data_IF_983494818819
#
_entry.id   IF_983494818819
#
_cell.length_a   1.000
_cell.length_b   1.000
_cell.length_c   1.000
_cell.angle_alpha   90.00
_cell.angle_beta   90.00
_cell.angle_gamma   90.00
#
_symmetry.space_group_name_H-M   'P 1'
#
loop_
_entity.id
_entity.type
_entity.pdbx_description
1 polymer ?
#
# COMPACT_ATOMS: atom_id res chain seq x y z
N UNK A 1 13.60 11.86 7.63
CA UNK A 1 13.01 12.29 6.49
C UNK A 1 11.63 11.14 6.62
N UNK A 2 10.56 11.79 6.34
CA UNK A 2 9.49 10.57 6.88
C UNK A 2 9.13 9.65 5.66
N UNK A 3 9.01 8.41 5.89
CA UNK A 3 8.43 6.93 5.19
C UNK A 3 7.51 6.87 4.98
N UNK A 4 6.47 6.41 3.60
CA UNK A 4 4.84 7.09 3.71
C UNK A 4 5.24 5.44 2.17
N UNK A 5 3.82 4.81 2.79
CA UNK A 5 3.33 3.95 1.71
C UNK A 5 1.76 3.94 1.77
N UNK A 6 1.60 2.99 0.49
CA UNK A 6 0.17 2.67 0.24
C UNK A 6 -0.56 1.81 1.36
N UNK A 7 -1.01 1.17 2.17
CA UNK A 7 -2.43 0.36 2.74
C UNK A 7 -2.87 0.13 1.75
N UNK A 8 -3.16 -1.06 1.29
CA UNK A 8 -4.28 -1.92 0.10
C UNK A 8 -5.22 -3.12 1.58
N UNK A 9 -6.06 -2.93 1.64
CA UNK A 9 -6.90 -3.63 2.25
C UNK A 9 -7.83 -4.55 1.70
N UNK A 10 -8.66 -5.65 1.94
CA UNK A 10 -10.11 -5.78 1.59
C UNK A 10 -11.07 -4.49 1.71
N UNK A 11 -11.92 -4.87 1.30
CA UNK A 11 -12.98 -3.96 1.56
C UNK A 11 -13.79 -3.52 2.61
N UNK A 12 -13.90 -5.29 3.50
CA UNK A 12 -14.70 -5.41 4.74
C UNK A 12 -13.68 -5.05 6.12
N UNK A 13 -12.24 -5.06 5.63
CA UNK A 13 -11.01 -4.67 6.39
C UNK A 13 -11.14 -2.86 6.51
N UNK A 14 -11.31 -2.85 5.01
CA UNK A 14 -11.29 -1.08 5.10
C UNK A 14 -12.48 -0.48 5.99
N UNK A 15 -14.14 -0.59 5.77
CA UNK A 15 -14.46 -0.68 6.86
C UNK A 15 -14.27 -0.55 8.21
N UNK A 16 -13.27 -1.58 8.89
CA UNK A 16 -13.18 -1.87 10.16
C UNK A 16 -12.68 -0.88 10.54
N UNK A 17 -11.35 -0.25 9.94
CA UNK A 17 -10.26 0.85 9.80
C UNK A 17 -11.18 1.99 9.69
N UNK A 18 -12.01 2.44 9.27
CA UNK A 18 -13.07 4.04 8.91
C UNK A 18 -13.70 3.58 10.43
N UNK A 19 -14.47 2.56 10.73
CA UNK A 19 -15.15 2.80 11.99
C UNK A 19 -13.70 3.80 13.56
N UNK A 20 -12.93 2.64 13.31
CA UNK A 20 -11.72 2.77 14.40
C UNK A 20 -11.70 4.14 14.38
N UNK A 21 -11.40 4.86 13.13
CA UNK A 21 -10.67 6.10 12.87
C UNK A 21 -11.44 6.93 13.12
N UNK A 22 -13.21 7.25 13.26
CA UNK A 22 -14.45 7.31 13.15
C UNK A 22 -14.68 7.71 15.19
N UNK A 23 -14.43 6.76 15.45
CA UNK A 23 -14.48 6.59 16.46
C UNK A 23 -13.76 7.11 17.95
N UNK A 24 -12.45 6.81 17.23
CA UNK A 24 -10.98 7.64 17.64
C UNK A 24 -11.26 9.03 17.63
N UNK A 25 -11.63 10.23 16.78
CA UNK A 25 -11.88 11.10 16.74
C UNK A 25 -13.00 11.51 17.35
N UNK A 26 -14.32 10.81 17.69
CA UNK A 26 -14.92 11.22 18.27
C UNK A 26 -15.04 10.86 19.95
N UNK A 27 -13.61 10.22 20.64
CA UNK A 27 -13.63 10.44 21.80
C UNK A 27 -14.31 9.63 22.54
N UNK A 28 -15.13 8.51 21.43
CA UNK A 28 -15.61 7.44 22.37
C UNK A 28 -14.96 5.98 22.08
N UNK A 29 -14.28 5.55 23.32
CA UNK A 29 -13.17 4.53 22.89
C UNK A 29 -14.33 3.45 24.08
N UNK A 30 -15.34 2.71 23.62
CA UNK A 30 -15.13 1.09 24.36
C UNK A 30 -14.29 0.75 24.63
N UNK A 31 -13.60 0.30 25.47
CA UNK A 31 -12.26 -0.98 25.31
C UNK A 31 -10.78 -0.37 24.02
N UNK A 32 -9.72 0.00 24.47
CA UNK A 32 -8.72 0.20 23.89
C UNK A 32 -8.06 -1.36 23.32
N UNK A 33 -7.92 -2.01 23.83
CA UNK A 33 -7.99 -3.31 23.10
C UNK A 33 -8.33 -4.02 22.06
N UNK A 34 -9.25 -3.46 21.14
CA UNK A 34 -10.57 -3.41 20.27
C UNK A 34 -10.48 -2.59 18.89
N UNK A 35 -9.05 -1.96 19.27
CA UNK A 35 -9.10 -0.48 18.46
C UNK A 35 -7.91 -0.56 18.11
N UNK A 36 -6.97 -1.07 18.51
CA UNK A 36 -5.29 -1.40 17.69
C UNK A 36 -5.29 -1.81 16.61
N UNK A 37 -4.45 -1.10 16.14
CA UNK A 37 -3.75 -0.92 14.35
C UNK A 37 -2.57 -1.62 14.61
N UNK A 38 -2.03 -2.61 14.07
CA UNK A 38 -0.41 -3.24 14.33
C UNK A 38 -0.03 -3.55 13.15
N UNK A 39 1.15 -3.81 12.76
CA UNK A 39 1.61 -3.89 11.36
C UNK A 39 3.22 -4.41 11.71
N UNK A 40 3.26 -5.76 11.16
CA UNK A 40 4.64 -6.41 11.15
C UNK A 40 5.20 -7.02 9.96
N UNK A 41 6.33 -7.21 10.05
CA UNK A 41 7.08 -8.04 8.83
C UNK A 41 7.67 -8.71 9.55
N UNK A 42 7.82 -10.35 8.77
CA UNK A 42 9.21 -10.96 9.18
C UNK A 42 10.37 -10.50 8.29
N UNK A 43 11.04 -11.41 8.57
CA UNK A 43 13.20 -11.20 8.59
C UNK A 43 13.31 -11.35 7.30
N UNK A 44 12.32 -11.61 6.53
CA UNK A 44 12.48 -11.38 4.68
C UNK A 44 12.38 -9.93 4.49
N UNK A 45 11.35 -8.94 5.21
CA UNK A 45 11.30 -7.60 4.67
C UNK A 45 9.98 -7.45 4.11
N UNK A 46 9.59 -8.17 3.01
CA UNK A 46 8.49 -8.56 2.67
C UNK A 46 7.43 -9.03 2.99
N UNK A 47 7.13 -10.42 3.91
CA UNK A 47 5.84 -10.84 4.37
C UNK A 47 5.16 -10.56 5.49
N UNK A 48 4.50 -10.27 5.65
CA UNK A 48 3.93 -9.65 7.59
C UNK A 48 3.01 -9.99 7.29
N UNK A 49 2.43 -9.58 8.43
CA UNK A 49 1.30 -9.49 9.50
C UNK A 49 0.37 -8.47 9.48
N UNK A 50 -0.61 -8.40 9.30
CA UNK A 50 -1.54 -7.04 9.94
C UNK A 50 -2.82 -6.98 10.79
N UNK A 51 -3.01 -6.44 11.89
CA UNK A 51 -3.48 -6.88 13.03
C UNK A 51 -4.98 -5.94 12.97
N UNK A 52 -6.24 -6.21 13.25
CA UNK A 52 -7.15 -5.20 13.55
C UNK A 52 -7.64 -5.63 14.62
N UNK A 53 -7.59 -5.46 16.36
CA UNK A 53 -7.68 -5.77 17.36
C UNK A 53 -7.00 -7.33 17.57
N UNK A 54 -8.34 -8.46 17.83
CA UNK A 54 -7.63 -9.51 17.81
C UNK A 54 -7.32 -10.57 16.45
N UNK A 55 -8.11 -9.61 15.43
CA UNK A 55 -8.09 -10.13 14.00
C UNK A 55 -6.74 -10.14 13.09
N UNK A 56 -6.20 -11.34 12.52
CA UNK A 56 -4.84 -11.05 12.05
C UNK A 56 -5.12 -11.33 10.32
N UNK A 57 -4.76 -10.25 9.68
CA UNK A 57 -4.41 -10.90 8.02
C UNK A 57 -2.82 -10.66 7.73
N UNK A 58 -2.72 -11.79 6.65
CA UNK A 58 -1.80 -11.52 5.79
C UNK A 58 -1.38 -10.50 4.81
N UNK A 59 -0.18 -10.03 4.96
CA UNK A 59 0.08 -8.57 4.26
C UNK A 59 1.35 -8.98 3.68
N UNK A 60 1.53 -7.93 3.01
CA UNK A 60 3.10 -8.25 1.83
C UNK A 60 3.48 -7.48 1.38
N UNK A 61 4.56 -6.84 1.58
CA UNK A 61 5.50 -5.31 0.64
C UNK A 61 5.80 -5.74 -0.96
N UNK A 62 4.93 -4.86 -1.59
CA UNK A 62 4.48 -4.82 -2.64
C UNK A 62 5.29 -3.56 -3.19
N UNK A 63 6.12 -3.35 -4.29
CA UNK A 63 7.16 -2.37 -5.23
C UNK A 63 5.80 -1.70 -6.25
N UNK A 64 5.65 -0.29 -6.23
CA UNK A 64 4.61 0.01 -7.43
C UNK A 64 5.85 0.65 -8.54
N UNK A 65 5.09 0.29 -9.43
CA UNK A 65 5.21 0.48 -11.13
C UNK A 65 5.29 1.80 -10.83
N UNK A 66 4.59 2.56 -10.41
CA UNK A 66 4.73 4.17 -10.52
C UNK A 66 5.35 4.64 -8.92
N UNK A 67 5.91 5.48 -9.80
CA UNK A 67 6.31 6.77 -8.54
C UNK A 67 4.40 7.34 -8.07
N UNK A 68 4.64 7.50 -7.04
CA UNK A 68 3.67 8.73 -5.81
C UNK A 68 4.03 9.17 -5.51
N UNK A 69 3.67 10.75 -5.78
CA UNK A 69 4.13 11.97 -5.07
C UNK A 69 2.80 12.14 -3.97
N UNK A 70 3.10 12.13 -2.48
CA UNK A 70 2.56 12.94 -1.29
C UNK A 70 2.91 14.36 -1.53
N UNK A 71 1.63 15.22 -1.37
CA UNK A 71 1.93 16.73 -0.84
C UNK A 71 0.69 17.15 0.25
N UNK A 72 0.73 18.29 0.86
CA UNK A 72 -0.02 18.69 1.79
C UNK A 72 -0.04 20.13 1.20
N UNK A 73 -1.18 21.07 1.49
CA UNK A 73 -1.73 21.90 1.17
C UNK A 73 -2.28 22.88 2.51
N UNK A 74 -2.50 24.37 2.52
CA UNK A 74 -3.28 24.57 3.85
C UNK A 74 -4.69 25.94 2.97
N UNK A 75 -4.30 25.62 1.79
CA UNK A 75 -5.30 26.32 0.85
C UNK A 75 -5.79 25.77 -0.42
N UNK A 76 -5.41 24.73 -0.80
CA UNK A 76 -5.70 23.96 -2.10
C UNK A 76 -5.22 24.06 -3.26
N UNK A 77 -4.08 25.14 -3.06
CA UNK A 77 -3.57 25.87 -4.09
C UNK A 77 -2.11 26.09 -4.17
N UNK A 78 -0.87 26.22 -2.89
CA UNK A 78 0.26 25.61 -2.58
C UNK A 78 0.41 24.33 -2.28
N UNK A 79 1.40 23.32 -3.22
CA UNK A 79 1.48 22.22 -2.82
C UNK A 79 2.54 21.94 -2.39
N UNK A 80 2.85 21.35 -1.57
CA UNK A 80 4.50 21.65 -0.63
C UNK A 80 4.34 19.86 -0.71
N UNK A 81 5.71 19.12 -1.59
CA UNK A 81 5.76 17.49 -1.78
C UNK A 81 6.03 17.18 -0.15
N UNK A 82 5.79 16.35 0.62
CA UNK A 82 6.00 15.73 1.43
C UNK A 82 7.00 14.14 1.31
N UNK A 83 6.23 13.30 0.36
CA UNK A 83 7.40 12.30 0.27
C UNK A 83 6.85 11.88 -1.39
N UNK A 84 8.56 10.90 -1.63
CA UNK A 84 7.85 9.93 -2.58
C UNK A 84 7.45 8.21 -2.06
N UNK A 85 6.85 7.69 -2.74
CA UNK A 85 5.89 6.66 -2.62
C UNK A 85 6.02 5.83 -3.40
N UNK A 86 7.29 5.09 -3.48
CA UNK A 86 7.03 3.60 -3.97
C UNK A 86 6.87 2.33 -3.93
N UNK A 87 6.05 2.01 -2.53
CA UNK A 87 5.64 0.47 -1.82
C UNK A 87 4.62 0.59 -1.33
N UNK A 88 3.36 -0.69 -1.70
CA UNK A 88 2.29 -0.59 -0.98
C UNK A 88 2.26 -1.97 -0.25
N UNK A 89 1.82 -1.94 1.17
CA UNK A 89 1.71 -3.18 1.70
C UNK A 89 0.21 -3.48 1.29
N UNK A 90 -0.03 -4.60 1.32
CA UNK A 90 -0.84 -5.23 0.15
C UNK A 90 -1.26 -6.49 1.89
N UNK A 91 -2.91 -5.62 2.13
CA UNK A 91 -3.17 -7.04 3.18
C UNK A 91 -4.50 -7.64 2.57
N UNK A 92 -4.38 -9.16 2.78
CA UNK A 92 -5.42 -10.41 2.43
C UNK A 92 -6.20 -11.25 2.88
N UNK A 93 -7.24 -11.15 2.58
CA UNK A 93 -8.03 -12.43 3.39
C UNK A 93 -6.92 -13.52 3.09
N UNK A 94 -7.26 -14.45 4.18
CA UNK A 94 -6.52 -16.23 4.28
C UNK A 94 -6.68 -16.90 3.12
N UNK A 95 -7.92 -16.65 2.70
CA UNK A 95 -8.25 -17.67 1.46
C UNK A 95 -7.37 -17.16 0.19
N UNK A 96 -6.83 -15.73 0.05
CA UNK A 96 -6.50 -15.26 -1.46
C UNK A 96 -5.17 -15.57 -1.29
N UNK A 97 -3.95 -16.42 -2.69
CA UNK A 97 -2.89 -16.66 -2.67
C UNK A 97 -1.97 -15.07 -2.45
N UNK A 98 -0.61 -15.48 -1.49
CA UNK A 98 0.22 -14.58 -1.79
C UNK A 98 0.71 -13.86 -3.22
N UNK A 99 1.16 -12.42 -3.29
CA UNK A 99 1.97 -12.03 -4.79
C UNK A 99 2.77 -13.37 -5.11
N UNK A 100 2.42 -13.60 -6.13
CA UNK A 100 4.30 -14.46 -7.02
C UNK A 100 5.22 -13.52 -6.60
N UNK A 101 5.05 -12.08 -7.22
CA UNK A 101 5.86 -11.31 -7.64
C UNK A 101 6.23 -10.65 -6.76
N UNK A 102 7.53 -9.56 -6.49
CA UNK A 102 7.48 -8.28 -5.77
C UNK A 102 6.73 -6.95 -6.49
N UNK A 103 7.13 -7.04 -7.68
CA UNK A 103 6.31 -5.70 -8.32
C UNK A 103 5.54 -5.79 -8.37
N UNK A 104 4.39 -4.84 -7.85
CA UNK A 104 2.55 -4.64 -8.69
C UNK A 104 2.80 -4.46 -9.81
N UNK A 105 2.01 -5.15 -10.25
CA UNK A 105 0.99 -5.09 -11.98
C UNK A 105 0.92 -4.36 -12.13
N UNK A 106 0.02 -2.83 -11.22
CA UNK A 106 -0.82 -2.11 -11.89
C UNK A 106 -0.22 -0.52 -11.08
N UNK A 107 -0.44 0.50 -11.82
CA UNK A 107 -0.24 1.23 -10.59
C UNK A 107 -1.56 2.26 -9.69
N UNK A 108 -1.68 2.91 -9.05
CA UNK A 108 -3.11 3.36 -8.32
C UNK A 108 -3.94 3.92 -8.99
N UNK A 109 -4.25 4.24 -9.98
CA UNK A 109 -5.13 5.02 -11.21
C UNK A 109 -5.39 4.15 -11.72
N UNK A 110 -6.42 3.76 -12.23
CA UNK A 110 -7.39 3.11 -13.66
C UNK A 110 -6.27 2.74 -14.66
N UNK A 111 -6.53 4.57 -15.56
CA UNK A 111 -5.43 4.44 -16.52
C UNK A 111 -3.96 3.54 -16.31
N UNK A 112 -3.67 3.15 -15.35
CA UNK A 112 -2.32 2.60 -14.79
C UNK A 112 -2.66 1.21 -14.64
N UNK A 113 -3.49 0.67 -15.16
CA UNK A 113 -3.92 -0.65 -15.01
C UNK A 113 -2.59 -1.73 -15.88
N UNK A 114 -2.08 -2.63 -15.33
CA UNK A 114 -0.88 -3.15 -16.62
C UNK A 114 0.39 -2.16 -16.41
N UNK A 115 0.68 -1.10 -15.68
CA UNK A 115 1.73 -0.09 -16.38
C UNK A 115 2.92 -0.52 -17.23
N UNK A 116 3.79 -1.33 -16.32
CA UNK A 116 4.80 -1.47 -17.19
C UNK A 116 4.62 -2.12 -18.76
N UNK A 117 3.36 -3.09 -19.05
CA UNK A 117 3.45 -3.35 -20.49
C UNK A 117 2.52 -3.15 -20.84
N UNK A 118 1.76 -1.96 -20.64
CA UNK A 118 0.79 -1.41 -21.59
C UNK A 118 1.23 0.27 -21.92
N UNK A 119 1.62 1.24 -20.69
CA UNK A 119 2.23 2.36 -20.49
C UNK A 119 3.69 2.83 -20.39
N UNK A 120 4.60 1.81 -19.89
CA UNK A 120 6.33 1.87 -20.59
C UNK A 120 6.74 1.49 -21.23
N UNK A 121 7.58 2.75 -21.98
CA UNK A 121 8.25 2.31 -23.20
C UNK A 121 9.35 1.06 -22.93
N UNK A 122 8.98 0.04 -23.66
CA UNK A 122 10.25 -0.97 -23.57
C UNK A 122 11.44 -0.81 -23.69
N UNK A 123 12.49 -0.67 -22.78
CA UNK A 123 14.43 -0.66 -23.22
C UNK A 123 14.36 -1.28 -24.90
N UNK A 124 14.96 -0.50 -25.12
CA UNK A 124 16.04 -1.18 -26.67
C UNK A 124 16.61 -2.58 -26.00
N UNK A 125 16.62 -4.11 -26.76
CA UNK A 125 17.48 -5.03 -26.40
C UNK A 125 18.72 -4.53 -27.44
N UNK A 126 19.64 -4.18 -26.41
CA UNK A 126 21.15 -3.85 -26.54
C UNK A 126 21.92 -4.85 -27.16
N UNK A 127 21.58 -6.00 -26.92
CA UNK A 127 22.23 -7.31 -27.43
C UNK A 127 22.23 -7.57 -28.91
N UNK A 128 21.28 -6.85 -29.47
CA UNK A 128 20.97 -7.19 -31.39
C UNK A 128 22.48 -6.58 -31.55
N UNK A 129 23.06 -5.90 -31.47
CA UNK A 129 24.57 -5.92 -32.03
C UNK A 129 25.72 -6.69 -31.66
N UNK A 130 25.67 -7.78 -31.25
CA UNK A 130 26.53 -8.59 -30.64
C UNK A 130 26.45 -10.06 -31.65
N UNK A 131 26.03 -9.86 -32.98
CA UNK A 131 26.21 -10.87 -34.04
C UNK A 131 26.28 -10.84 -35.12
#
# INVERSE_FOLDING_TARGET
>A
MDEQFILRVPPSVAEQIERLMNESAAGSSSNPEDASLDLSFSDDGRSGTFMIGNKSFPASLLDLPTVVESYKTYDDSFLVKAADIGQMVMVREDVDPAPEEVEYKHGLTPPMRDARRRRYRREPDLNVYMN
#
